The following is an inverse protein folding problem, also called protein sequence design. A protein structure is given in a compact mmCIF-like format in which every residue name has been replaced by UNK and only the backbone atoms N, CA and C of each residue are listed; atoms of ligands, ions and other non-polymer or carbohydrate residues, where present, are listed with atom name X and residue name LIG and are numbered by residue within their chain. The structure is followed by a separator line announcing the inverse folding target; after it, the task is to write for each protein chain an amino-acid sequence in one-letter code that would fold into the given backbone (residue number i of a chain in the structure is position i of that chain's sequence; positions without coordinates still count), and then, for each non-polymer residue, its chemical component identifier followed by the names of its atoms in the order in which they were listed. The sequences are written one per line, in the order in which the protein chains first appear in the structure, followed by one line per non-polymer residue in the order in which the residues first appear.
data_IF_912148797682
#
_entry.id   IF_912148797682
#
_cell.length_a   1.000
_cell.length_b   1.000
_cell.length_c   1.000
_cell.angle_alpha   90.00
_cell.angle_beta   90.00
_cell.angle_gamma   90.00
#
_symmetry.space_group_name_H-M   'P 1'
#
loop_
_entity.id
_entity.type
_entity.pdbx_description
1 polymer ?
#
# COMPACT_ATOMS: atom_id res chain seq x y z
N UNK A 1 4.40 49.39 -17.17
CA UNK A 1 4.65 48.08 -18.09
C UNK A 1 4.64 47.08 -17.61
N UNK A 2 3.53 46.29 -16.76
CA UNK A 2 3.37 44.99 -16.13
C UNK A 2 4.07 44.05 -16.98
N UNK A 3 4.54 43.22 -16.10
CA UNK A 3 5.05 42.19 -16.86
C UNK A 3 3.86 40.83 -16.78
N UNK A 4 3.12 40.97 -18.03
CA UNK A 4 2.51 39.96 -17.67
C UNK A 4 3.26 38.59 -17.95
N UNK A 5 3.60 37.61 -16.99
CA UNK A 5 3.90 36.57 -16.81
C UNK A 5 2.77 35.34 -17.34
N UNK A 6 2.38 36.03 -18.78
CA UNK A 6 2.34 34.23 -19.51
C UNK A 6 2.77 33.16 -19.13
N UNK A 7 2.58 32.58 -18.52
CA UNK A 7 2.99 30.85 -18.79
C UNK A 7 2.66 30.86 -19.61
N UNK A 8 3.72 29.80 -20.44
CA UNK A 8 3.90 29.31 -22.09
C UNK A 8 2.44 28.51 -22.32
N UNK A 9 1.85 28.69 -23.36
CA UNK A 9 0.84 27.93 -23.60
C UNK A 9 0.97 26.88 -23.78
N UNK A 10 1.40 25.46 -23.05
CA UNK A 10 1.77 23.93 -23.29
C UNK A 10 1.67 23.57 -24.38
N UNK A 11 2.23 23.33 -25.73
CA UNK A 11 2.12 22.79 -27.28
C UNK A 11 1.66 21.64 -26.97
N UNK A 12 0.38 21.25 -27.24
CA UNK A 12 0.03 20.06 -27.50
C UNK A 12 0.98 18.49 -27.47
N UNK A 13 1.93 18.75 -28.14
CA UNK A 13 2.90 17.24 -27.94
C UNK A 13 3.47 17.31 -27.05
N UNK A 14 3.81 18.76 -26.14
CA UNK A 14 4.15 18.72 -24.66
C UNK A 14 3.08 18.16 -23.75
N UNK A 15 2.19 18.10 -23.96
CA UNK A 15 0.93 17.97 -23.06
C UNK A 15 0.96 16.03 -23.48
N UNK A 16 1.08 15.67 -24.55
CA UNK A 16 0.47 14.47 -25.13
C UNK A 16 2.04 13.63 -24.14
N UNK A 17 3.15 14.09 -24.43
CA UNK A 17 4.65 13.65 -24.03
C UNK A 17 4.50 13.73 -22.25
N UNK A 18 4.04 14.09 -21.25
CA UNK A 18 3.75 14.37 -19.93
C UNK A 18 2.82 13.19 -20.11
N UNK A 19 1.73 13.20 -20.35
CA UNK A 19 0.69 12.16 -20.74
C UNK A 19 1.33 10.52 -20.75
N UNK A 20 2.00 10.74 -21.85
CA UNK A 20 2.97 9.22 -22.52
C UNK A 20 3.87 9.01 -21.25
N UNK A 21 4.80 9.59 -20.51
CA UNK A 21 6.01 9.53 -19.48
C UNK A 21 5.00 9.21 -18.41
N UNK A 22 4.16 9.71 -17.97
CA UNK A 22 3.09 9.08 -17.19
C UNK A 22 2.85 7.71 -17.17
N UNK A 23 1.84 7.50 -18.13
CA UNK A 23 1.63 6.05 -18.28
C UNK A 23 2.60 4.98 -18.33
N UNK A 24 4.16 5.64 -19.10
CA UNK A 24 4.90 4.81 -19.04
C UNK A 24 5.42 4.35 -17.72
N UNK A 25 5.43 5.19 -17.01
CA UNK A 25 5.81 5.28 -15.21
C UNK A 25 4.95 4.28 -14.75
N UNK A 26 3.52 4.51 -14.67
CA UNK A 26 2.58 3.54 -14.76
C UNK A 26 2.67 2.57 -14.72
N UNK A 27 3.01 1.58 -16.20
CA UNK A 27 2.98 0.48 -16.31
C UNK A 27 4.48 -0.15 -15.74
N UNK A 28 5.64 0.66 -15.71
CA UNK A 28 6.80 0.28 -15.40
C UNK A 28 6.90 0.06 -13.53
N UNK A 29 5.58 0.75 -13.01
CA UNK A 29 5.59 0.25 -11.11
C UNK A 29 4.46 -0.81 -11.56
N UNK A 30 3.56 -1.15 -12.37
CA UNK A 30 2.67 -2.11 -12.35
C UNK A 30 3.16 -3.77 -12.39
N UNK A 31 4.61 -3.84 -13.67
CA UNK A 31 5.50 -4.83 -13.95
C UNK A 31 6.81 -4.93 -12.56
N UNK A 32 7.01 -3.45 -11.79
CA UNK A 32 7.76 -3.89 -10.64
C UNK A 32 7.32 -4.79 -9.40
N UNK A 33 5.90 -4.20 -9.22
CA UNK A 33 4.86 -5.06 -8.28
C UNK A 33 4.56 -6.54 -8.26
N UNK A 34 4.26 -6.70 -9.86
CA UNK A 34 3.94 -7.85 -10.13
C UNK A 34 5.25 -8.53 -9.56
N UNK A 35 6.12 -8.32 -10.30
CA UNK A 35 7.81 -9.27 -9.97
C UNK A 35 7.68 -9.37 -8.37
N UNK A 36 7.27 -8.21 -7.47
CA UNK A 36 7.83 -8.63 -6.27
C UNK A 36 6.63 -9.59 -5.92
N UNK A 37 5.53 -9.50 -6.38
CA UNK A 37 4.46 -10.37 -5.54
C UNK A 37 4.37 -11.67 -6.37
N UNK A 38 5.24 -11.90 -7.23
CA UNK A 38 5.54 -13.13 -7.98
C UNK A 38 6.84 -13.56 -7.14
N UNK A 39 7.72 -12.94 -6.90
CA UNK A 39 8.99 -13.29 -5.76
C UNK A 39 8.02 -14.04 -4.65
N UNK A 40 6.71 -13.55 -4.17
CA UNK A 40 6.48 -13.67 -2.90
C UNK A 40 5.92 -14.47 -2.55
N UNK A 41 4.99 -15.15 -3.55
CA UNK A 41 4.49 -16.64 -3.86
C UNK A 41 5.49 -17.67 -4.23
N UNK A 42 6.49 -17.34 -4.89
CA UNK A 42 7.68 -18.77 -5.72
C UNK A 42 7.90 -18.64 -3.85
N UNK A 43 8.58 -17.90 -3.24
CA UNK A 43 9.11 -17.79 -1.74
C UNK A 43 8.32 -18.80 -1.22
N UNK A 44 6.83 -18.57 -1.14
CA UNK A 44 5.92 -19.04 -0.21
C UNK A 44 6.20 -21.11 -0.33
N UNK A 45 6.33 -21.42 -1.72
CA UNK A 45 6.24 -23.04 -2.47
C UNK A 45 7.99 -23.46 -1.93
N UNK A 46 8.67 -22.67 -1.62
CA UNK A 46 10.33 -23.02 -1.08
C UNK A 46 10.05 -23.05 0.11
N UNK A 47 9.40 -22.54 0.82
CA UNK A 47 9.64 -22.15 2.66
C UNK A 47 9.03 -23.67 3.32
N UNK A 48 10.20 -24.20 3.99
CA UNK A 48 9.77 -25.19 5.30
C UNK A 48 8.13 -24.78 5.63
N UNK A 49 8.40 -23.84 6.68
CA UNK A 49 7.39 -23.35 6.99
C UNK A 49 6.92 -21.79 6.60
N UNK A 50 5.79 -21.73 6.97
CA UNK A 50 4.78 -20.39 6.34
C UNK A 50 3.87 -19.89 7.53
N UNK A 51 4.39 -18.75 7.85
CA UNK A 51 3.70 -18.11 9.12
C UNK A 51 2.28 -17.12 8.73
N UNK A 52 1.20 -17.83 8.79
CA UNK A 52 -0.05 -16.46 7.85
C UNK A 52 -0.33 -16.21 9.39
N UNK A 53 -0.46 -14.75 9.47
CA UNK A 53 -1.06 -13.54 9.91
C UNK A 53 -2.53 -13.49 9.61
N UNK A 54 -3.32 -13.17 10.67
CA UNK A 54 -4.78 -12.73 10.89
C UNK A 54 -4.71 -10.67 10.48
N UNK A 55 -5.03 -10.63 9.16
CA UNK A 55 -5.05 -8.66 8.72
C UNK A 55 -5.60 -8.23 10.11
N UNK A 56 -5.00 -6.91 9.95
CA UNK A 56 -5.37 -6.19 11.01
C UNK A 56 -6.85 -5.52 10.51
N UNK A 57 -7.89 -4.92 11.73
CA UNK A 57 -8.87 -4.02 11.29
C UNK A 57 -8.38 -3.11 10.54
N UNK A 58 -7.43 -2.29 11.42
CA UNK A 58 -6.86 -0.99 10.53
C UNK A 58 -6.66 -0.80 9.20
N UNK A 59 -6.47 -2.07 7.93
CA UNK A 59 -6.51 -1.92 6.90
C UNK A 59 -7.59 -1.75 6.13
N UNK A 60 -9.14 -2.62 6.99
CA UNK A 60 -10.19 -2.47 5.97
C UNK A 60 -10.41 -0.90 6.61
N UNK A 61 -10.46 0.08 7.65
CA UNK A 61 -10.63 0.94 7.00
C UNK A 61 -9.90 2.34 6.67
N UNK A 62 -8.55 1.61 6.55
CA UNK A 62 -7.28 2.48 5.42
C UNK A 62 -8.23 2.63 4.08
N UNK A 63 -8.63 1.10 3.44
CA UNK A 63 -9.17 0.75 2.00
C UNK A 63 -10.71 2.10 1.89
N UNK A 64 -11.96 1.94 2.78
CA UNK A 64 -11.97 3.27 2.89
C UNK A 64 -12.03 4.28 2.70
N UNK A 65 -10.96 4.34 3.37
CA UNK A 65 -10.17 6.46 3.41
C UNK A 65 -9.65 6.27 2.04
N UNK A 66 -9.43 5.94 1.35
CA UNK A 66 -8.75 5.68 0.54
C UNK A 66 -9.88 5.65 -1.05
N UNK A 67 -10.85 4.88 -0.58
CA UNK A 67 -11.65 4.97 -1.35
C UNK A 67 -12.64 6.53 -1.86
N UNK A 68 -13.11 6.65 -0.43
CA UNK A 68 -13.50 8.16 -0.30
C UNK A 68 -12.29 9.36 -0.97
N UNK A 69 -11.20 9.20 -0.71
CA UNK A 69 -10.33 10.09 -1.16
C UNK A 69 -9.64 10.01 -2.72
N UNK A 70 -10.50 8.96 -3.70
CA UNK A 70 -10.76 9.13 -4.90
C UNK A 70 -11.89 9.67 -4.96
N UNK A 71 -12.80 9.33 -4.57
CA UNK A 71 -14.28 10.03 -5.07
C UNK A 71 -13.82 12.08 -4.72
N UNK A 72 -13.85 11.60 -3.78
CA UNK A 72 -13.23 13.41 -3.78
C UNK A 72 -12.04 14.17 -4.96
N UNK A 73 -11.40 12.77 -5.35
CA UNK A 73 -10.42 13.58 -6.67
C UNK A 73 -11.27 13.86 -7.77
N UNK A 74 -11.80 12.60 -8.63
CA UNK A 74 -12.52 12.72 -9.40
C UNK A 74 -13.63 14.01 -9.38
N UNK A 75 -14.16 14.00 -8.05
CA UNK A 75 -14.93 15.58 -7.67
C UNK A 75 -14.23 17.26 -8.44
N UNK A 76 -12.72 16.97 -7.81
CA UNK A 76 -11.68 18.08 -7.64
C UNK A 76 -12.01 18.12 -9.39
N UNK A 77 -11.25 16.96 -9.91
CA UNK A 77 -11.22 17.37 -11.74
C UNK A 77 -12.19 17.85 -12.48
N UNK A 78 -13.65 17.09 -12.04
CA UNK A 78 -14.70 18.55 -12.19
C UNK A 78 -14.85 19.41 -12.36
N UNK A 79 -14.18 19.75 -10.72
CA UNK A 79 -14.92 21.25 -10.46
C UNK A 79 -14.04 22.21 -10.71
N UNK A 80 -11.99 21.35 -11.23
CA UNK A 80 -11.14 22.63 -12.08
C UNK A 80 -11.66 22.97 -13.07
N UNK A 81 -12.51 21.73 -14.15
CA UNK A 81 -13.18 21.83 -15.34
C UNK A 81 -13.99 22.90 -15.51
N UNK A 82 -15.06 23.09 -14.44
CA UNK A 82 -16.12 23.67 -14.44
C UNK A 82 -15.75 25.42 -14.11
N UNK A 83 -14.68 25.56 -13.52
CA UNK A 83 -14.11 26.50 -12.97
C UNK A 83 -14.75 27.22 -11.68
N UNK A 84 -15.14 26.39 -11.17
CA UNK A 84 -15.68 26.13 -9.22
C UNK A 84 -14.14 26.11 -8.64
N UNK A 85 -13.79 27.59 -7.89
CA UNK A 85 -12.42 27.34 -7.45
C UNK A 85 -12.66 26.84 -5.69
N UNK A 86 -13.91 27.36 -5.20
CA UNK A 86 -14.31 26.73 -3.58
C UNK A 86 -14.21 25.69 -3.78
N UNK A 87 -15.40 24.99 -4.70
CA UNK A 87 -15.14 24.01 -4.42
C UNK A 87 -14.12 22.66 -4.91
N UNK A 88 -13.30 23.10 -5.72
CA UNK A 88 -12.28 22.23 -5.76
C UNK A 88 -10.93 22.39 -4.53
N UNK A 89 -10.85 23.50 -3.87
CA UNK A 89 -10.03 23.37 -2.52
C UNK A 89 -10.44 22.59 -1.73
N UNK A 90 -11.80 22.94 -1.31
CA UNK A 90 -12.50 21.71 -0.74
C UNK A 90 -12.30 20.00 -1.10
N UNK A 91 -12.39 20.01 -2.41
CA UNK A 91 -12.10 19.01 -2.58
C UNK A 91 -10.70 18.15 -2.35
N UNK A 92 -9.88 18.99 -2.75
CA UNK A 92 -8.69 18.85 -2.52
C UNK A 92 -7.81 18.63 -1.46
N UNK A 93 -8.41 19.99 -0.19
CA UNK A 93 -8.42 19.42 1.74
C UNK A 93 -9.15 18.21 1.47
N UNK A 94 -10.16 18.47 1.41
CA UNK A 94 -10.74 16.47 2.32
C UNK A 94 -10.01 15.26 1.01
N UNK A 95 -9.12 15.17 0.10
CA UNK A 95 -8.71 14.65 0.03
C UNK A 95 -7.17 13.86 0.46
N UNK A 96 -6.27 15.75 0.94
CA UNK A 96 -5.47 15.45 1.55
C UNK A 96 -5.52 15.12 2.86
N UNK A 97 -6.83 15.48 3.42
CA UNK A 97 -7.08 15.16 4.88
C UNK A 97 -7.22 13.36 5.03
N UNK A 98 -8.26 12.82 4.03
CA UNK A 98 -8.34 11.34 3.51
C UNK A 98 -7.30 10.55 3.26
N UNK A 99 -6.22 11.30 2.69
CA UNK A 99 -4.69 10.38 2.35
C UNK A 99 -4.09 10.65 3.43
N UNK A 100 -3.90 11.17 4.32
CA UNK A 100 -3.05 11.09 5.24
C UNK A 100 -4.03 10.40 7.00
N UNK A 101 -5.23 10.22 6.80
CA UNK A 101 -5.88 9.31 7.26
C UNK A 101 -5.64 7.82 7.26
N UNK A 102 -5.13 7.98 5.65
CA UNK A 102 -4.87 6.54 5.59
C UNK A 102 -3.70 6.64 5.80
N UNK A 103 -2.39 7.55 5.66
CA UNK A 103 -1.11 6.94 5.77
C UNK A 103 -1.31 6.62 7.71
N UNK A 104 -2.21 7.20 8.49
CA UNK A 104 -1.96 6.97 9.85
C UNK A 104 -2.76 5.28 10.13
N UNK A 105 -3.62 5.13 9.47
CA UNK A 105 -4.04 3.83 9.32
C UNK A 105 -3.19 2.78 8.89
N UNK A 106 -2.28 3.39 7.89
CA UNK A 106 -1.19 2.13 7.46
C UNK A 106 0.16 2.10 8.83
N UNK A 107 0.03 3.21 9.03
CA UNK A 107 1.31 3.29 10.63
C UNK A 107 0.70 2.34 11.67
N UNK A 108 -0.96 2.28 11.85
CA UNK A 108 -1.50 1.85 13.16
C UNK A 108 -1.64 0.08 12.69
N UNK A 109 -2.27 -0.11 11.49
CA UNK A 109 -1.68 -1.92 11.15
C UNK A 109 -0.84 -2.33 11.24
N UNK A 110 0.33 -1.31 10.78
CA UNK A 110 1.94 -2.03 10.67
C UNK A 110 2.47 -2.47 12.27
N UNK A 111 1.89 -1.61 13.53
CA UNK A 111 2.05 -1.19 14.81
C UNK A 111 1.17 -2.57 15.34
N UNK A 112 0.12 -3.10 14.84
CA UNK A 112 -0.76 -3.41 15.44
C UNK A 112 0.17 -5.39 14.78
N UNK A 113 0.47 -5.58 13.34
CA UNK A 113 1.63 -6.38 12.83
C UNK A 113 2.66 -6.91 13.49
N UNK A 114 3.28 -5.76 13.93
CA UNK A 114 4.57 -5.57 14.79
C UNK A 114 4.52 -5.85 16.04
N UNK A 115 3.32 -5.52 16.52
CA UNK A 115 2.97 -5.98 17.98
C UNK A 115 2.77 -7.59 18.28
N UNK A 116 2.04 -8.37 17.01
CA UNK A 116 2.38 -9.93 16.33
C UNK A 116 3.62 -10.71 16.41
N UNK A 117 4.77 -10.08 16.30
CA UNK A 117 5.90 -10.36 16.15
C UNK A 117 6.58 -10.07 14.70
N UNK A 118 5.82 -9.54 13.95
CA UNK A 118 6.05 -9.05 12.45
C UNK A 118 7.31 -7.65 12.83
N UNK A 119 8.25 -7.60 13.14
CA UNK A 119 8.99 -6.31 13.08
C UNK A 119 10.11 -6.66 11.66
N UNK A 120 10.23 -5.23 11.47
CA UNK A 120 10.48 -4.99 9.93
C UNK A 120 11.93 -5.25 9.99
N UNK A 121 12.72 -5.80 11.44
CA UNK A 121 14.09 -6.70 11.06
C UNK A 121 14.17 -7.47 11.23
N UNK A 122 13.24 -8.38 11.89
CA UNK A 122 13.53 -10.20 12.23
C UNK A 122 12.99 -11.29 10.88
N UNK A 123 14.51 -11.50 11.01
CA UNK A 123 14.72 -12.60 10.07
C UNK A 123 14.06 -13.99 10.57
N UNK A 124 13.58 -14.10 11.22
CA UNK A 124 13.47 -15.72 12.24
C UNK A 124 12.20 -15.19 13.51
N UNK A 125 11.26 -16.56 13.45
CA UNK A 125 10.09 -16.38 14.29
C UNK A 125 10.01 -16.24 15.78
N UNK A 126 11.69 -15.86 16.14
CA UNK A 126 11.96 -15.81 17.51
C UNK A 126 11.21 -15.44 18.98
N UNK A 127 10.32 -14.12 18.23
CA UNK A 127 9.59 -13.44 18.92
C UNK A 127 8.02 -12.94 18.54
N UNK A 128 7.40 -13.92 17.90
CA UNK A 128 5.83 -13.73 18.13
C UNK A 128 5.33 -13.78 19.33
N UNK A 129 4.44 -12.65 19.24
CA UNK A 129 3.41 -12.14 20.76
C UNK A 129 2.34 -12.06 19.77
N UNK A 130 1.53 -13.16 20.33
CA UNK A 130 -0.03 -13.53 19.82
C UNK A 130 -0.36 -14.49 20.26
N UNK A 131 -1.70 -14.90 20.47
CA UNK A 131 -2.67 -16.19 20.13
C UNK A 131 -2.55 -16.85 19.36
N UNK A 132 -1.69 -18.10 19.52
CA UNK A 132 -1.70 -18.89 18.06
C UNK A 132 -3.26 -19.82 17.96
N UNK A 133 -3.84 -19.72 16.35
CA UNK A 133 -4.72 -19.94 16.10
C UNK A 133 -5.13 -18.78 16.11
N UNK A 134 -5.54 -17.94 16.99
CA UNK A 134 -6.42 -16.30 16.64
C UNK A 134 -5.49 -15.55 15.64
N UNK A 135 -4.65 -15.26 16.57
CA UNK A 135 -3.51 -13.96 15.77
C UNK A 135 -2.46 -14.30 14.12
N UNK A 136 -2.09 -15.29 14.75
CA UNK A 136 -1.38 -16.26 13.77
C UNK A 136 -1.31 -17.97 13.75
N UNK A 137 -1.12 -18.43 12.63
CA UNK A 137 -0.62 -19.94 12.68
C UNK A 137 0.38 -20.28 11.37
N UNK A 138 1.54 -21.29 11.50
CA UNK A 138 2.40 -21.79 11.21
C UNK A 138 1.59 -22.88 10.46
N UNK A 139 1.80 -22.68 9.03
CA UNK A 139 1.60 -24.50 8.03
C UNK A 139 3.09 -24.78 7.90
N UNK A 140 3.01 -26.01 7.32
CA UNK A 140 4.30 -26.56 6.31
C UNK A 140 4.37 -26.32 5.37
N UNK A 141 5.50 -26.92 4.26
CA UNK A 141 5.63 -27.08 3.22
C UNK A 141 4.30 -27.71 2.43
N UNK A 142 3.98 -28.73 3.07
CA UNK A 142 2.63 -29.65 2.80
C UNK A 142 1.08 -29.31 2.88
N UNK A 143 1.26 -27.27 3.39
CA UNK A 143 0.22 -26.98 3.63
C UNK A 143 -0.44 -27.60 5.42
N UNK A 144 0.09 -28.19 5.95
CA UNK A 144 -0.47 -28.81 6.97
C UNK A 144 -0.52 -28.02 7.83
N UNK A 145 -1.41 -27.21 8.93
CA UNK A 145 -1.04 -26.63 10.15
C UNK A 145 -0.27 -26.89 11.24
N UNK A 146 0.52 -26.27 11.97
CA UNK A 146 1.51 -27.15 12.94
C UNK A 146 0.69 -26.89 14.07
N UNK A 147 0.44 -27.80 14.80
CA UNK A 147 -0.06 -27.91 16.22
C UNK A 147 0.49 -27.46 16.94
N UNK A 148 0.31 -26.62 17.87
CA UNK A 148 0.76 -25.61 19.19
C UNK A 148 -0.07 -26.53 20.35
N UNK A 149 0.60 -27.01 21.06
CA UNK A 149 0.32 -27.32 22.94
C UNK A 149 1.35 -27.09 24.09
N UNK A 150 0.67 -27.05 24.71
CA UNK A 150 1.40 -26.89 26.01
C UNK A 150 3.17 -25.86 25.97
N UNK A 151 2.63 -24.96 24.83
CA UNK A 151 3.80 -23.96 24.57
C UNK A 151 5.02 -24.21 23.09
N UNK A 152 4.31 -25.39 23.16
CA UNK A 152 5.36 -26.36 21.77
C UNK A 152 4.86 -26.31 20.50
N UNK A 153 5.52 -26.48 19.49
CA UNK A 153 4.97 -26.65 18.23
C UNK A 153 5.20 -27.96 17.82
N UNK A 154 4.26 -28.85 17.51
CA UNK A 154 4.52 -30.34 16.84
C UNK A 154 4.34 -30.32 15.46
N UNK A 155 5.20 -31.28 15.24
CA UNK A 155 5.22 -31.65 13.19
C UNK A 155 3.65 -32.74 13.16
N UNK A 156 3.02 -31.92 12.15
CA UNK A 156 1.83 -32.69 11.72
C UNK A 156 1.47 -33.95 11.02
N UNK A 157 3.07 -34.09 10.18
CA UNK A 157 2.96 -35.41 9.61
C UNK A 157 4.11 -36.13 10.53
N UNK A 158 4.28 -36.26 11.84
CA UNK A 158 4.83 -37.12 12.86
C UNK A 158 3.13 -38.24 13.30
N UNK A 159 3.30 -39.18 12.75
CA UNK A 159 2.47 -40.45 13.54
C UNK A 159 2.00 -40.28 14.70
N UNK A 160 3.34 -39.77 15.74
CA UNK A 160 3.30 -40.32 17.05
C UNK A 160 2.74 -38.60 17.83
N UNK A 161 2.53 -37.91 17.04
CA UNK A 161 2.29 -36.22 17.30
C UNK A 161 3.08 -35.84 18.54
N UNK A 162 4.79 -36.36 18.77
CA UNK A 162 5.05 -35.76 19.81
C UNK A 162 6.14 -35.40 19.52
N UNK A 163 6.52 -35.08 18.10
CA UNK A 163 7.85 -34.49 17.25
C UNK A 163 7.85 -33.01 17.45
N UNK A 164 8.32 -31.96 18.41
CA UNK A 164 8.46 -31.28 19.02
C UNK A 164 9.75 -30.23 17.92
N UNK A 165 8.95 -29.04 17.58
CA UNK A 165 9.73 -28.59 16.24
C UNK A 165 10.15 -26.85 16.69
N UNK A 166 10.42 -26.69 17.86
CA UNK A 166 10.42 -25.20 18.25
C UNK A 166 11.95 -24.77 17.80
N UNK A 167 13.02 -25.30 17.73
CA UNK A 167 14.35 -24.97 17.38
C UNK A 167 14.33 -25.08 15.72
N UNK A 168 13.09 -25.78 15.13
CA UNK A 168 13.45 -25.58 13.72
C UNK A 168 12.83 -24.26 12.98
N UNK A 169 11.48 -24.09 13.62
CA UNK A 169 10.97 -23.18 13.65
C UNK A 169 11.25 -21.37 13.92
N UNK A 170 12.36 -21.58 15.23
CA UNK A 170 13.04 -20.05 15.27
C UNK A 170 14.17 -20.26 14.44
N UNK A 171 15.22 -21.70 14.17
CA UNK A 171 15.99 -20.98 13.27
C UNK A 171 15.73 -20.95 11.75
N UNK A 172 14.37 -21.47 11.43
CA UNK A 172 13.70 -21.15 10.11
C UNK A 172 13.66 -19.38 9.32
N UNK A 173 14.21 -18.80 8.60
CA UNK A 173 14.40 -17.95 8.31
C UNK A 173 13.02 -17.39 7.36
N UNK A 174 12.12 -16.67 7.55
CA UNK A 174 10.63 -16.19 6.69
C UNK A 174 10.79 -15.38 5.86
N UNK A 175 11.11 -16.19 5.02
CA UNK A 175 11.05 -15.08 3.43
C UNK A 175 9.76 -14.14 3.35
N UNK A 176 8.38 -14.61 3.59
CA UNK A 176 7.51 -13.77 3.75
C UNK A 176 7.27 -12.30 4.47
N UNK A 177 7.91 -12.52 5.57
CA UNK A 177 8.24 -11.04 6.54
C UNK A 177 9.03 -10.26 5.62
N UNK A 178 10.34 -10.40 4.82
CA UNK A 178 10.61 -9.57 4.47
C UNK A 178 10.13 -8.98 3.01
N UNK A 179 9.44 -9.84 2.43
CA UNK A 179 8.89 -9.91 0.95
C UNK A 179 7.60 -8.60 1.42
N UNK A 180 6.90 -8.98 2.51
CA UNK A 180 5.75 -8.37 2.51
C UNK A 180 6.10 -7.00 3.03
N UNK A 181 7.59 -6.49 3.77
CA UNK A 181 8.07 -5.40 4.11
C UNK A 181 8.22 -4.38 2.91
N UNK A 182 9.04 -5.17 2.24
CA UNK A 182 9.06 -4.47 0.85
C UNK A 182 7.94 -4.72 0.13
N UNK A 183 7.18 -5.29 -0.44
CA UNK A 183 6.11 -4.47 -1.05
C UNK A 183 5.28 -3.69 -0.41
N UNK A 184 5.29 -3.86 0.60
CA UNK A 184 4.35 -2.41 1.50
C UNK A 184 5.19 -1.11 1.51
N UNK A 185 6.03 -1.44 1.79
CA UNK A 185 7.13 0.46 2.19
C UNK A 185 7.53 0.64 0.82
N UNK A 186 7.59 -0.10 -0.41
CA UNK A 186 7.61 0.56 -2.02
C UNK A 186 6.26 0.94 -2.12
N UNK A 187 5.22 0.76 -1.34
CA UNK A 187 3.98 1.18 -1.80
C UNK A 187 3.86 2.74 -1.00
N UNK A 188 4.26 2.44 0.40
CA UNK A 188 4.19 3.78 1.28
C UNK A 188 5.40 4.96 0.89
N UNK A 189 6.21 4.61 -0.05
CA UNK A 189 7.33 5.32 -0.78
C UNK A 189 6.50 6.21 -1.97
N UNK A 190 5.10 5.37 -2.78
CA UNK A 190 4.69 5.96 -3.88
C UNK A 190 3.68 6.61 -3.02
N UNK A 191 2.81 6.49 -1.97
CA UNK A 191 1.85 7.31 -1.05
C UNK A 191 2.58 8.60 -0.52
N UNK A 192 3.91 8.38 -0.21
CA UNK A 192 4.56 9.84 -0.05
C UNK A 192 4.33 10.74 -1.84
N UNK A 193 4.83 10.30 -2.05
CA UNK A 193 4.74 10.98 -3.68
C UNK A 193 3.36 11.66 -3.66
N UNK A 194 2.47 10.55 -4.06
CA UNK A 194 1.66 11.50 -4.07
C UNK A 194 0.72 12.23 -3.00
N UNK A 195 1.41 12.17 -1.69
CA UNK A 195 0.77 13.22 -0.50
C UNK A 195 1.75 14.42 -1.15
N UNK A 196 2.58 14.50 -1.36
CA UNK A 196 3.26 15.74 -1.54
C UNK A 196 3.29 16.72 -3.07
N UNK A 197 2.41 15.55 -3.91
CA UNK A 197 1.88 16.32 -4.89
C UNK A 197 0.36 16.74 -4.53
N UNK A 198 -0.32 15.68 -3.75
CA UNK A 198 -1.52 16.13 -3.38
C UNK A 198 -1.09 17.88 -2.39
N UNK A 199 -0.52 18.03 -1.19
CA UNK A 199 -0.23 19.33 -1.01
C UNK A 199 0.08 20.03 -1.81
N UNK A 200 1.44 20.25 -3.04
CA UNK A 200 1.40 21.10 -3.63
C UNK A 200 0.27 21.22 -4.54
N UNK A 201 -0.70 20.82 -5.09
CA UNK A 201 -2.48 21.22 -5.37
C UNK A 201 -2.96 21.55 -4.97
N UNK A 202 -3.04 21.31 -3.66
CA UNK A 202 -3.73 22.11 -2.44
C UNK A 202 -3.30 23.67 -2.33
N UNK A 203 -1.77 23.75 -2.20
CA UNK A 203 -1.30 25.74 -2.14
C UNK A 203 -1.71 25.97 -3.35
N UNK A 204 -1.35 25.40 -4.41
CA UNK A 204 -1.96 25.98 -5.88
C UNK A 204 -3.28 26.38 -6.13
N UNK A 205 -4.18 25.14 -5.36
CA UNK A 205 -5.47 26.17 -5.52
C UNK A 205 -5.90 26.70 -4.29
N UNK A 206 -5.20 27.34 -3.12
CA UNK A 206 -5.14 28.22 -2.45
C UNK A 206 -4.75 29.53 -2.70
N UNK A 207 -3.60 29.69 -3.70
CA UNK A 207 -3.30 30.42 -4.28
C UNK A 207 -3.95 30.69 -5.28
N UNK A 208 -4.78 30.36 -6.51
CA UNK A 208 -5.99 30.87 -7.10
C UNK A 208 -5.38 30.40 -8.04
N UNK A 209 -4.09 29.84 -8.76
CA UNK A 209 -3.17 29.33 -9.78
C UNK A 209 -3.70 27.90 -11.05
N UNK A 210 -4.84 27.28 -10.31
CA UNK A 210 -5.76 26.63 -10.93
C UNK A 210 -6.69 27.16 -11.36
N UNK A 211 -6.60 26.97 -12.91
CA UNK A 211 -8.00 27.32 -13.51
C UNK A 211 -8.26 26.39 -14.49
N UNK A 212 -9.43 26.53 -15.17
CA UNK A 212 -9.90 25.72 -15.86
C UNK A 212 -9.18 25.53 -17.47
N UNK A 213 -8.18 26.79 -18.00
CA UNK A 213 -7.56 26.85 -18.95
C UNK A 213 -6.04 25.73 -18.69
N UNK A 214 -5.85 25.48 -17.78
CA UNK A 214 -4.76 24.43 -17.35
C UNK A 214 -4.92 23.26 -16.55
N UNK A 215 -6.58 22.29 -17.03
CA UNK A 215 -6.75 21.78 -15.67
C UNK A 215 -5.87 20.30 -15.60
N UNK A 216 -4.52 21.01 -16.52
CA UNK A 216 -3.98 19.07 -16.46
C UNK A 216 -2.58 18.66 -15.15
N UNK A 217 -2.43 19.81 -14.45
CA UNK A 217 -1.96 20.03 -13.06
C UNK A 217 -2.84 18.72 -12.09
N UNK A 218 -4.32 19.10 -11.62
CA UNK A 218 -5.26 18.31 -11.36
C UNK A 218 -5.86 17.47 -11.85
N UNK A 219 -5.48 17.11 -13.36
CA UNK A 219 -5.90 15.42 -13.80
C UNK A 219 -5.02 14.70 -13.95
N UNK A 220 -3.20 14.79 -13.81
CA UNK A 220 -2.39 14.02 -13.77
C UNK A 220 -2.34 13.96 -12.36
N UNK A 221 -2.29 15.07 -11.52
CA UNK A 221 -2.61 14.35 -10.05
C UNK A 221 -2.89 13.54 -9.58
N UNK A 222 -4.74 13.50 -10.06
CA UNK A 222 -5.89 13.02 -9.67
C UNK A 222 -5.56 11.32 -10.20
N UNK A 223 -4.90 11.30 -12.00
CA UNK A 223 -4.49 10.22 -12.48
C UNK A 223 -3.42 9.48 -11.72
N UNK A 224 -2.79 9.91 -11.05
CA UNK A 224 -1.23 9.17 -10.35
C UNK A 224 -2.05 8.88 -8.71
N UNK A 225 -2.94 10.01 -8.47
CA UNK A 225 -3.48 9.39 -7.19
C UNK A 225 -4.50 7.92 -6.84
N UNK A 226 -5.04 7.90 -7.73
CA UNK A 226 -6.12 7.11 -8.43
C UNK A 226 -5.10 5.39 -8.78
N UNK A 227 -3.97 5.90 -9.17
CA UNK A 227 -3.65 4.67 -9.57
C UNK A 227 -2.75 4.28 -8.02
N UNK A 228 -1.79 4.95 -7.41
CA UNK A 228 -1.60 4.70 -6.21
C UNK A 228 -2.71 3.80 -5.16
N UNK A 229 -4.00 4.20 -5.37
CA UNK A 229 -5.34 3.80 -4.60
C UNK A 229 -5.58 2.59 -5.03
N UNK A 230 -5.47 2.11 -6.46
CA UNK A 230 -5.96 1.31 -7.10
C UNK A 230 -5.03 -0.31 -7.08
N UNK A 231 -3.76 0.60 -6.67
CA UNK A 231 -2.30 -0.03 -6.39
C UNK A 231 -2.52 -0.81 -4.91
N UNK A 232 -2.70 0.24 -3.94
CA UNK A 232 -3.40 -0.25 -2.98
C UNK A 232 -4.38 -1.64 -2.39
N UNK A 233 -5.28 -1.30 -3.39
CA UNK A 233 -6.34 -2.62 -3.14
C UNK A 233 -6.06 -3.68 -3.86
N UNK A 234 -5.31 -3.46 -5.09
CA UNK A 234 -4.55 -4.84 -5.34
C UNK A 234 -4.12 -5.37 -4.48
N UNK A 235 -2.84 -4.76 -3.65
CA UNK A 235 -1.98 -5.47 -2.23
C UNK A 235 -2.89 -5.76 -1.47
N UNK A 236 -3.76 -5.10 -1.09
CA UNK A 236 -4.93 -5.74 0.01
C UNK A 236 -5.49 -7.14 -0.35
N UNK A 237 -5.92 -7.16 -1.30
CA UNK A 237 -6.64 -8.57 -2.02
C UNK A 237 -5.49 -9.65 -2.14
N UNK A 238 -4.35 -9.48 -2.42
CA UNK A 238 -2.99 -10.11 -2.83
C UNK A 238 -2.68 -10.74 -1.61
N UNK A 239 -3.00 -9.69 -0.50
CA UNK A 239 -2.29 -9.98 1.29
C UNK A 239 -3.51 -11.04 1.73
N UNK A 240 -4.60 -10.75 1.59
CA UNK A 240 -5.87 -11.59 2.05
C UNK A 240 -6.00 -12.68 1.40
N UNK A 241 -5.56 -12.84 0.58
CA UNK A 241 -6.34 -14.06 -0.26
C UNK A 241 -4.59 -14.91 -0.02
N UNK A 242 -3.60 -14.48 -0.02
CA UNK A 242 -2.38 -15.69 0.65
C UNK A 242 -1.76 -15.58 2.11
N UNK A 243 -2.38 -14.92 2.72
CA UNK A 243 -2.65 -15.37 4.15
C UNK A 243 -3.85 -15.23 4.87
#
# INVERSE_FOLDING_TARGET
MENEHTEPVMDEKMIRAKKLLLIIGIVGIIMFFAGLTSMHIVSRGAAAYWLNITMPTAFWWSTALIILSSLTMIGAVRAVKQGKKSLLNILLISSLVLGLGFVYSQVKGWDQMAAKGMHLQGGFLEHLKGEYDTDYYITTQSGLKVEYKNGHYYDPTDPTGQRIIDEEIATFRNPAARNLITLTGLHALHVAGGIFWLIYLVILGLMGRLSPANPLNVTQGALYWHFVDILWIYLLFFLYFIH
#
